data_IF_435532465600
#
_entry.id   IF_435532465600
#
_cell.length_a   1.000
_cell.length_b   1.000
_cell.length_c   1.000
_cell.angle_alpha   90.00
_cell.angle_beta   90.00
_cell.angle_gamma   90.00
#
_symmetry.space_group_name_H-M   'P 1'
#
loop_
_entity.id
_entity.type
_entity.pdbx_description
1 polymer ?
#
# COMPACT_ATOMS: atom_id res chain seq x y z
N UNK A 1 -20.29 13.70 -7.30
CA UNK A 1 -18.87 13.75 -6.36
C UNK A 1 -18.39 13.02 -6.29
N UNK A 2 -16.95 13.36 -7.42
CA UNK A 2 -16.20 12.80 -7.83
C UNK A 2 -14.37 12.90 -7.85
N UNK A 3 -14.54 14.42 -6.99
CA UNK A 3 -13.26 15.01 -7.01
C UNK A 3 -12.30 14.11 -6.07
N UNK A 4 -13.31 13.77 -4.51
CA UNK A 4 -12.54 12.88 -3.89
C UNK A 4 -11.49 11.38 -4.26
N UNK A 5 -12.31 11.27 -5.13
CA UNK A 5 -12.13 9.52 -5.38
C UNK A 5 -10.97 9.98 -6.58
N UNK A 6 -10.55 10.61 -7.67
CA UNK A 6 -10.04 10.71 -8.29
C UNK A 6 -9.09 11.47 -7.72
N UNK A 7 -8.57 12.13 -6.89
CA UNK A 7 -8.01 12.38 -6.08
C UNK A 7 -6.70 11.00 -5.17
N UNK A 8 -7.97 10.42 -4.18
CA UNK A 8 -7.04 8.84 -4.05
C UNK A 8 -6.50 8.32 -5.33
N UNK A 9 -6.57 7.96 -6.36
CA UNK A 9 -5.82 7.65 -7.51
C UNK A 9 -5.09 8.04 -7.76
N UNK A 10 -5.24 9.98 -8.17
CA UNK A 10 -4.17 10.63 -8.86
C UNK A 10 -2.91 10.75 -7.79
N UNK A 11 -3.30 10.58 -6.38
CA UNK A 11 -1.96 10.73 -4.96
C UNK A 11 -1.35 9.35 -5.30
N UNK A 12 -2.17 8.12 -5.47
CA UNK A 12 -0.80 6.90 -5.67
C UNK A 12 -0.83 6.99 -6.31
N UNK A 13 -0.93 7.29 -7.70
CA UNK A 13 -0.34 7.38 -8.98
C UNK A 13 0.84 7.80 -9.41
N UNK A 14 0.39 9.16 -8.19
CA UNK A 14 1.60 10.36 -8.65
C UNK A 14 2.84 9.84 -7.33
N UNK A 15 2.71 8.67 -6.32
CA UNK A 15 3.74 8.21 -5.07
C UNK A 15 4.18 7.03 -5.76
N UNK A 16 3.44 6.07 -6.73
CA UNK A 16 4.05 5.30 -7.93
C UNK A 16 5.24 5.50 -7.96
N UNK A 17 4.64 6.65 -9.37
CA UNK A 17 5.81 7.47 -10.30
C UNK A 17 7.10 8.07 -9.31
N UNK A 18 6.91 8.84 -8.78
CA UNK A 18 8.30 9.46 -7.95
C UNK A 18 8.88 8.28 -6.81
N UNK A 19 8.22 6.74 -6.73
CA UNK A 19 8.53 5.31 -6.12
C UNK A 19 9.93 4.92 -6.87
N UNK A 20 9.37 4.82 -8.35
CA UNK A 20 9.86 4.24 -9.24
C UNK A 20 10.51 4.95 -10.48
N UNK A 21 10.58 6.34 -10.34
CA UNK A 21 11.04 7.23 -10.98
C UNK A 21 10.63 7.25 -12.47
N UNK A 22 9.83 6.87 -13.19
CA UNK A 22 8.82 6.28 -14.48
C UNK A 22 7.59 6.19 -14.04
N UNK A 23 7.14 6.89 -15.24
CA UNK A 23 5.16 6.90 -15.66
C UNK A 23 4.79 5.73 -15.32
N UNK A 24 3.61 6.22 -14.73
CA UNK A 24 2.72 4.50 -14.32
C UNK A 24 2.57 3.69 -15.42
N UNK A 25 1.96 4.35 -16.95
CA UNK A 25 2.43 3.78 -18.23
C UNK A 25 3.70 3.06 -18.63
N UNK A 26 4.73 3.62 -18.56
CA UNK A 26 5.88 3.04 -18.81
C UNK A 26 6.52 2.22 -18.09
N UNK A 27 5.91 2.11 -16.48
CA UNK A 27 6.17 1.00 -15.30
C UNK A 27 5.60 0.04 -15.94
N UNK A 28 4.37 0.10 -16.00
CA UNK A 28 3.13 -1.20 -16.76
C UNK A 28 4.12 -2.06 -18.12
N UNK A 29 4.60 -1.01 -18.87
CA UNK A 29 5.37 -1.86 -19.83
C UNK A 29 6.70 -2.50 -19.13
N UNK A 30 7.24 -1.78 -18.83
CA UNK A 30 8.43 -2.64 -18.19
C UNK A 30 8.56 -3.46 -17.55
N UNK A 31 7.14 -3.63 -16.47
CA UNK A 31 6.65 -4.81 -15.85
C UNK A 31 6.34 -5.47 -16.64
N UNK A 32 5.85 -6.07 -17.64
CA UNK A 32 5.23 -6.71 -18.85
C UNK A 32 6.61 -7.41 -19.16
N UNK A 33 7.65 -6.82 -19.76
CA UNK A 33 8.42 -7.17 -20.45
C UNK A 33 9.59 -8.00 -19.81
N UNK A 34 9.67 -7.28 -18.22
CA UNK A 34 10.65 -8.29 -17.15
C UNK A 34 10.02 -8.48 -16.13
N UNK A 35 9.16 -8.87 -15.83
CA UNK A 35 8.44 -9.14 -14.22
C UNK A 35 9.21 -9.15 -13.23
N UNK A 36 10.46 -10.05 -13.52
CA UNK A 36 11.32 -10.51 -12.54
C UNK A 36 12.21 -9.34 -11.85
N UNK A 37 12.07 -8.38 -12.48
CA UNK A 37 13.55 -7.36 -12.99
C UNK A 37 13.10 -6.79 -11.23
N UNK A 38 12.28 -6.23 -10.85
CA UNK A 38 11.82 -6.09 -9.58
C UNK A 38 10.30 -6.72 -9.18
N UNK A 39 10.32 -7.53 -8.33
CA UNK A 39 9.16 -7.87 -7.47
C UNK A 39 8.07 -6.82 -7.16
N UNK A 40 8.42 -5.74 -6.33
CA UNK A 40 7.79 -4.85 -6.16
C UNK A 40 7.11 -4.21 -6.64
N UNK A 41 7.55 -3.50 -7.82
CA UNK A 41 7.24 -2.86 -8.99
C UNK A 41 6.14 -3.80 -9.27
N UNK A 42 6.50 -4.75 -9.72
CA UNK A 42 5.41 -5.95 -10.28
C UNK A 42 3.97 -5.59 -9.58
N UNK A 43 4.51 -6.23 -7.99
CA UNK A 43 3.19 -5.65 -7.10
C UNK A 43 2.70 -4.48 -7.01
N UNK A 44 3.18 -3.83 -6.71
CA UNK A 44 2.43 -1.97 -6.98
C UNK A 44 1.86 -1.86 -8.27
N UNK A 45 2.17 -1.98 -9.56
CA UNK A 45 1.31 -1.98 -10.90
C UNK A 45 0.15 -2.93 -10.87
N UNK A 46 0.72 -4.34 -10.23
CA UNK A 46 -0.76 -5.38 -10.21
C UNK A 46 -2.09 -4.82 -9.14
N UNK A 47 -1.26 -4.08 -8.21
CA UNK A 47 -2.47 -3.88 -6.51
C UNK A 47 -2.91 -2.32 -7.37
N UNK A 48 -2.55 -1.52 -7.82
CA UNK A 48 -3.28 0.04 -8.78
C UNK A 48 -4.09 -0.60 -9.49
N UNK A 49 -3.75 -1.50 -10.33
CA UNK A 49 -4.79 -1.90 -11.47
C UNK A 49 -6.01 -2.52 -10.77
N UNK A 50 -5.88 -3.42 -10.05
CA UNK A 50 -7.04 -3.89 -8.84
C UNK A 50 -7.86 -2.67 -7.93
N UNK A 51 -7.05 -1.86 -7.82
CA UNK A 51 -7.62 -0.56 -7.08
C UNK A 51 -8.43 0.39 -7.98
N UNK A 52 -8.04 0.23 -9.69
CA UNK A 52 -8.77 1.03 -10.39
C UNK A 52 -9.88 0.62 -10.79
N UNK A 53 -10.10 -1.04 -11.03
CA UNK A 53 -11.42 -1.82 -10.96
C UNK A 53 -12.51 -1.56 -9.83
N UNK A 54 -11.68 -1.46 -9.00
CA UNK A 54 -12.78 -0.97 -7.51
C UNK A 54 -13.22 0.40 -7.49
N UNK A 55 -12.61 1.42 -7.84
CA UNK A 55 -13.02 2.70 -8.07
C UNK A 55 -14.12 2.60 -9.27
N UNK A 56 -14.13 1.70 -10.19
CA UNK A 56 -14.80 1.83 -11.36
C UNK A 56 -16.10 1.16 -10.83
N UNK A 57 -15.93 0.26 -10.01
CA UNK A 57 -16.97 -0.63 -9.33
C UNK A 57 -17.73 0.48 -8.05
N UNK A 58 -17.58 1.50 -7.39
CA UNK A 58 -17.77 2.61 -7.09
C UNK A 58 -18.94 3.05 -7.46
N UNK A 59 -18.25 3.82 -8.59
CA UNK A 59 -18.82 4.22 -9.43
C UNK A 59 -20.33 4.09 -10.22
N UNK A 60 -20.17 2.63 -10.70
CA UNK A 60 -21.01 1.98 -11.21
C UNK A 60 -22.10 1.71 -9.96
N UNK A 61 -22.02 1.37 -8.60
CA UNK A 61 -22.72 1.06 -7.99
C UNK A 61 -23.86 1.86 -7.30
N UNK A 62 -22.74 3.95 -7.42
CA UNK A 62 -23.26 5.13 -7.03
C UNK A 62 -24.14 5.63 -8.25
N UNK A 63 -24.18 5.33 -9.39
CA UNK A 63 -24.72 5.89 -10.60
C UNK A 63 -26.21 4.62 -9.95
N UNK A 64 -26.06 3.63 -10.03
CA UNK A 64 -27.30 2.88 -9.90
C UNK A 64 -28.25 2.98 -8.83
N UNK A 65 -27.70 3.67 -7.41
CA UNK A 65 -27.96 4.16 -6.21
C UNK A 65 -28.78 5.10 -6.40
N UNK A 66 -27.72 6.33 -6.96
CA UNK A 66 -28.35 7.99 -7.67
C UNK A 66 -29.31 7.18 -8.10
N UNK A 67 -29.84 6.70 -10.06
CA UNK A 67 -31.06 6.10 -10.53
C UNK A 67 -32.10 5.87 -9.84
N UNK A 68 -32.34 4.94 -9.40
CA UNK A 68 -33.13 4.35 -7.98
C UNK A 68 -33.81 5.56 -7.39
N UNK A 69 -32.76 6.09 -6.66
CA UNK A 69 -32.99 7.47 -6.06
C UNK A 69 -34.13 8.77 -6.45
N UNK A 70 -33.56 8.73 -8.12
CA UNK A 70 -34.40 9.50 -8.54
C UNK A 70 -35.55 9.42 -9.20
N UNK A 71 -35.96 8.07 -9.28
CA UNK A 71 -36.89 7.55 -9.84
C UNK A 71 -38.13 6.65 -8.61
N UNK A 72 -37.86 7.06 -7.49
CA UNK A 72 -38.43 6.85 -6.27
C UNK A 72 -39.40 8.08 -6.12
N UNK A 73 -40.72 8.41 -5.11
CA UNK A 73 -41.51 9.15 -4.86
C UNK A 73 -41.07 9.33 -3.25
N UNK A 74 -40.49 10.80 -3.31
CA UNK A 74 -39.96 11.30 -1.96
C UNK A 74 -40.48 11.04 -0.70
N UNK A 75 -40.02 9.80 0.26
CA UNK A 75 -40.10 9.95 1.49
C UNK A 75 -40.40 8.47 1.70
N UNK A 76 -40.31 7.41 0.85
CA UNK A 76 -40.03 5.97 0.88
C UNK A 76 -38.60 5.65 0.27
N UNK A 77 -37.61 5.03 1.61
CA UNK A 77 -36.51 4.01 1.02
C UNK A 77 -36.92 2.44 0.54
N UNK A 78 -37.27 2.26 -0.45
CA UNK A 78 -37.84 0.70 -0.65
C UNK A 78 -36.66 -0.18 -0.29
N UNK A 79 -36.89 -1.56 -0.04
CA UNK A 79 -36.01 -2.42 0.29
C UNK A 79 -34.45 -2.35 -0.78
N UNK A 80 -35.01 -2.00 -2.34
CA UNK A 80 -34.27 -2.02 -3.39
C UNK A 80 -33.02 -0.97 -3.12
N UNK A 81 -33.40 0.36 -3.01
CA UNK A 81 -32.52 1.38 -2.56
C UNK A 81 -31.59 0.96 -1.65
N UNK A 82 -32.38 0.40 -0.21
CA UNK A 82 -31.30 -0.29 0.73
C UNK A 82 -30.88 -1.00 0.29
N UNK A 83 -30.72 -2.03 -0.36
CA UNK A 83 -29.98 -3.17 -1.25
C UNK A 83 -28.86 -2.50 -2.16
N UNK A 84 -29.01 -1.52 -2.85
CA UNK A 84 -28.05 -0.85 -3.66
C UNK A 84 -27.11 0.23 -2.60
N UNK A 85 -27.51 0.70 -1.69
CA UNK A 85 -26.57 1.25 -0.74
C UNK A 85 -26.01 0.39 -0.08
N UNK A 86 -26.08 -0.43 0.21
CA UNK A 86 -25.08 -1.69 0.85
C UNK A 86 -23.74 -2.46 0.02
N UNK A 87 -24.00 -2.40 -1.55
CA UNK A 87 -23.58 -2.50 -2.26
C UNK A 87 -22.42 -1.40 -2.77
N UNK A 88 -23.21 -0.46 -2.68
CA UNK A 88 -22.19 0.87 -2.67
C UNK A 88 -21.09 0.67 -1.34
N UNK A 89 -21.48 1.04 -0.14
CA UNK A 89 -20.92 0.54 0.83
C UNK A 89 -20.34 -0.49 0.88
N UNK A 90 -19.93 -1.91 0.04
CA UNK A 90 -19.14 -2.89 0.11
C UNK A 90 -18.56 -2.68 -1.20
N UNK A 91 -18.72 -2.02 -1.83
CA UNK A 91 -17.54 -1.45 -2.85
C UNK A 91 -16.45 -0.54 -2.49
N UNK A 92 -17.31 0.44 -1.67
CA UNK A 92 -16.07 1.36 -1.21
C UNK A 92 -14.92 0.64 -0.08
N UNK A 93 -15.52 -0.62 1.18
CA UNK A 93 -14.48 -1.31 1.25
C UNK A 93 -13.39 -1.85 0.75
N UNK A 94 -14.19 -2.37 -0.07
CA UNK A 94 -12.73 -3.17 -1.46
C UNK A 94 -12.00 -2.24 -2.02
N UNK A 95 -12.50 -1.10 -2.09
CA UNK A 95 -11.45 0.24 -2.80
C UNK A 95 -10.31 0.51 -1.55
N UNK A 96 -10.97 0.87 -0.64
CA UNK A 96 -9.89 1.21 0.40
C UNK A 96 -8.93 0.32 1.11
N UNK A 97 -9.41 -0.76 0.76
CA UNK A 97 -8.92 -2.30 1.05
C UNK A 97 -7.50 -2.19 0.31
N UNK A 98 -7.87 -2.10 -1.13
CA UNK A 98 -6.61 -2.21 -2.38
C UNK A 98 -5.77 -0.42 -2.30
N UNK A 99 -6.39 0.42 -2.25
CA UNK A 99 -5.58 1.79 -1.47
C UNK A 99 -4.53 1.63 -0.22
N UNK A 100 -4.98 0.78 0.65
CA UNK A 100 -4.30 0.88 2.04
C UNK A 100 -3.27 0.26 1.67
N UNK A 101 -3.61 -1.20 0.69
CA UNK A 101 -2.37 -2.55 0.05
C UNK A 101 -1.48 -1.69 -0.50
N UNK A 102 -1.93 -0.79 -1.35
CA UNK A 102 -1.08 0.08 -2.59
C UNK A 102 -0.31 1.26 -1.31
N UNK A 103 -0.38 1.50 -0.31
CA UNK A 103 -0.05 2.46 0.17
C UNK A 103 0.97 1.60 0.99
N UNK A 104 1.29 0.63 1.80
CA UNK A 104 1.82 0.02 2.56
C UNK A 104 3.20 -0.80 1.17
N UNK A 105 2.66 -0.75 -0.06
CA UNK A 105 3.83 -1.39 -0.92
C UNK A 105 4.81 0.04 -1.23
N UNK A 106 4.04 1.53 -1.25
CA UNK A 106 4.83 2.37 -1.08
C UNK A 106 5.78 3.09 -0.05
N UNK A 107 5.09 2.52 1.65
CA UNK A 107 5.89 3.02 2.66
C UNK A 107 7.27 3.01 2.42
N UNK A 108 8.20 3.93 2.58
CA UNK A 108 9.69 3.08 2.72
C UNK A 108 10.08 2.75 4.24
N UNK A 109 9.13 2.80 5.38
CA UNK A 109 9.50 2.64 6.77
C UNK A 109 9.67 0.78 6.64
N UNK A 110 8.39 0.54 5.51
CA UNK A 110 8.11 -1.29 5.97
C UNK A 110 9.42 -1.86 5.57
N UNK A 111 9.57 -2.97 6.36
CA UNK A 111 10.57 -3.93 5.75
C UNK A 111 10.77 -4.43 5.03
N UNK A 112 11.80 -4.16 3.49
CA UNK A 112 11.42 -4.68 2.23
C UNK A 112 11.22 -3.67 1.38
N UNK A 113 10.43 -2.51 1.39
CA UNK A 113 10.44 -1.82 0.67
C UNK A 113 11.46 -0.49 0.36
N UNK A 114 12.40 -0.30 1.65
CA UNK A 114 13.93 0.74 1.49
C UNK A 114 14.44 0.47 -0.18
N UNK A 115 14.54 1.72 -0.58
CA UNK A 115 15.64 1.53 -1.42
C UNK A 115 17.10 1.36 -1.09
N UNK A 116 17.26 0.64 -1.85
CA UNK A 116 19.16 0.43 -1.67
C UNK A 116 19.80 1.49 -1.11
N UNK A 117 19.66 2.74 -1.67
CA UNK A 117 20.32 4.17 -1.42
C UNK A 117 19.82 3.75 0.31
N UNK A 118 18.38 3.81 0.61
CA UNK A 118 18.29 4.05 2.53
C UNK A 118 18.91 2.93 2.72
N UNK A 119 19.35 2.04 2.72
CA UNK A 119 19.99 1.00 3.46
C UNK A 119 21.55 1.47 3.46
N UNK A 120 22.02 2.61 3.31
CA UNK A 120 23.28 3.46 3.42
C UNK A 120 23.53 3.49 4.87
N UNK A 121 23.04 3.32 5.67
CA UNK A 121 23.04 3.86 7.12
C UNK A 121 24.10 3.67 8.01
N UNK A 122 25.11 4.75 8.69
CA UNK A 122 25.91 3.34 9.59
C UNK A 122 25.74 2.50 9.86
N UNK A 123 26.91 1.14 9.82
CA UNK A 123 26.55 0.02 10.47
C UNK A 123 26.87 -0.38 11.89
N UNK A 124 25.82 -0.20 12.67
CA UNK A 124 25.70 -0.22 14.25
C UNK A 124 27.44 -0.94 14.54
N UNK A 125 28.10 -0.55 15.17
CA UNK A 125 29.27 -0.95 15.69
C UNK A 125 28.81 -1.46 16.70
N UNK A 126 28.25 -2.98 16.98
CA UNK A 126 28.27 -3.62 18.14
C UNK A 126 29.73 -4.16 18.40
N UNK A 127 30.43 -2.85 19.53
CA UNK A 127 31.23 -3.27 20.11
C UNK A 127 31.12 -4.31 21.57
N UNK A 128 31.02 -5.45 21.87
CA UNK A 128 31.02 -6.31 22.41
C UNK A 128 31.64 -6.04 23.79
N UNK A 129 31.26 -5.67 25.17
CA UNK A 129 31.40 -5.61 26.33
C UNK A 129 32.89 -5.76 26.29
N UNK A 130 33.83 -5.19 27.11
CA UNK A 130 35.12 -6.23 27.52
C UNK A 130 34.74 -7.10 28.93
N UNK A 131 35.17 -8.08 28.70
CA UNK A 131 34.68 -9.16 30.30
C UNK A 131 35.92 -8.39 31.19
N UNK A 132 35.30 -8.54 32.12
CA UNK A 132 36.62 -7.70 33.13
C UNK A 132 36.87 -8.99 33.50
N UNK A 133 38.99 -8.82 33.13
CA UNK A 133 39.45 -10.01 33.47
C UNK A 133 39.14 -10.14 35.15
N UNK A 134 39.37 -11.42 35.33
CA UNK A 134 39.48 -11.96 36.95
C UNK A 134 41.35 -12.22 37.75
N UNK A 135 41.52 -11.22 38.52
CA UNK A 135 42.40 -11.62 38.92
C UNK A 135 43.07 -12.49 39.20
N UNK A 136 44.09 -13.65 38.95
CA UNK A 136 44.88 -14.94 39.03
C UNK A 136 45.10 -14.60 40.46
N UNK A 137 44.94 -15.50 41.32
CA UNK A 137 44.97 -16.26 42.49
C UNK A 137 46.58 -16.69 42.71
N UNK A 138 47.22 -15.92 42.92
CA UNK A 138 49.07 -16.45 43.37
C UNK A 138 48.66 -17.78 44.32
N UNK A 139 48.77 -18.92 43.88
CA UNK A 139 49.07 -19.82 44.87
C UNK A 139 50.87 -20.14 45.54
N UNK A 140 50.90 -19.52 46.59
CA UNK A 140 52.34 -19.65 47.53
C UNK A 140 51.82 -21.07 48.23
N UNK A 141 53.11 -22.27 47.60
CA UNK A 141 53.29 -23.38 47.89
C UNK A 141 54.56 -23.04 48.99
N UNK A 142 54.83 -23.63 49.68
CA UNK A 142 55.76 -22.93 50.40
C UNK A 142 56.35 -24.76 50.77
N UNK A 143 57.72 -25.18 50.80
CA UNK A 143 58.58 -26.33 51.05
C UNK A 143 57.82 -27.61 51.23
#
# INVERSE_FOLDING_TARGET
>A
MSEDSGEVMGVLEARIEERFQMSLPLLRRAVMVAPHASPTATEAVRWYGLLATAQEAVERAEDALVTVLMSEAPGELNDSAMELAHRVNSAVGIRDGRAMVVRLLLDPQVPGNRSPAARRGPAPTTTAPARPATPAEARVVSR
#
